data_IF_603656095641
#
_entry.id   IF_603656095641
#
_cell.length_a   1.000
_cell.length_b   1.000
_cell.length_c   1.000
_cell.angle_alpha   90.00
_cell.angle_beta   90.00
_cell.angle_gamma   90.00
#
_symmetry.space_group_name_H-M   'P 1'
#
loop_
_entity.id
_entity.type
_entity.pdbx_description
1 polymer ?
#
# COMPACT_ATOMS: atom_id res chain seq x y z
N UNK A 1 -16.38 23.12 -4.41
CA UNK A 1 -15.50 22.14 -5.40
C UNK A 1 -16.19 22.58 -6.95
N UNK A 2 -15.02 22.88 -7.57
CA UNK A 2 -15.46 22.88 -9.12
C UNK A 2 -15.17 21.62 -9.16
N UNK A 3 -16.29 21.49 -10.68
CA UNK A 3 -16.12 19.77 -11.44
C UNK A 3 -15.10 19.44 -11.92
N UNK A 4 -13.83 20.31 -12.26
CA UNK A 4 -12.46 20.09 -12.55
C UNK A 4 -11.88 19.57 -11.17
N UNK A 5 -12.06 19.85 -10.30
CA UNK A 5 -11.35 19.51 -8.73
C UNK A 5 -12.02 17.82 -8.71
N UNK A 6 -13.44 18.12 -8.33
CA UNK A 6 -13.91 16.42 -8.49
C UNK A 6 -13.52 15.68 -9.09
N UNK A 7 -13.38 15.52 -10.82
CA UNK A 7 -12.75 14.97 -11.93
C UNK A 7 -11.82 14.31 -11.28
N UNK A 8 -10.36 15.46 -10.79
CA UNK A 8 -9.22 15.31 -10.62
C UNK A 8 -9.02 14.47 -9.60
N UNK A 9 -9.67 14.90 -8.63
CA UNK A 9 -9.57 13.68 -7.30
C UNK A 9 -9.88 12.31 -7.59
N UNK A 10 -11.75 12.23 -8.04
CA UNK A 10 -12.10 10.65 -8.77
C UNK A 10 -11.04 10.13 -9.53
N UNK A 11 -10.31 10.85 -11.00
CA UNK A 11 -8.60 10.53 -11.31
C UNK A 11 -8.57 9.93 -10.51
N UNK A 12 -7.83 10.68 -9.75
CA UNK A 12 -6.51 10.46 -9.18
C UNK A 12 -7.05 9.32 -8.20
N UNK A 13 -7.97 8.94 -7.29
CA UNK A 13 -8.19 7.49 -6.81
C UNK A 13 -8.76 6.32 -7.39
N UNK A 14 -9.81 6.71 -8.90
CA UNK A 14 -9.75 5.50 -9.59
C UNK A 14 -8.70 5.11 -10.46
N UNK A 15 -7.83 6.16 -10.62
CA UNK A 15 -6.43 5.49 -11.81
C UNK A 15 -5.17 5.03 -11.13
N UNK A 16 -5.13 5.72 -9.61
CA UNK A 16 -3.83 5.67 -8.59
C UNK A 16 -4.20 4.86 -7.72
N UNK A 17 -4.72 4.89 -7.08
CA UNK A 17 -4.79 3.80 -6.51
C UNK A 17 -4.75 2.39 -6.56
N UNK A 18 -4.94 2.01 -7.42
CA UNK A 18 -4.52 0.57 -8.60
C UNK A 18 -3.15 0.68 -9.02
N UNK A 19 -2.28 1.69 -9.31
CA UNK A 19 -1.15 1.93 -9.84
C UNK A 19 0.14 2.66 -8.90
N UNK A 20 -0.09 3.13 -7.84
CA UNK A 20 0.62 4.24 -7.37
C UNK A 20 0.89 3.17 -5.91
N UNK A 21 0.20 2.11 -5.50
CA UNK A 21 0.13 1.58 -4.53
C UNK A 21 -0.32 2.36 -2.68
N UNK A 22 -0.55 1.32 -1.78
CA UNK A 22 -1.17 2.58 -0.49
C UNK A 22 -0.57 3.09 -0.06
N UNK A 23 0.89 3.48 0.36
CA UNK A 23 1.67 4.33 0.34
C UNK A 23 1.97 5.81 -0.21
N UNK A 24 1.87 5.56 -1.49
CA UNK A 24 1.52 6.69 -2.15
C UNK A 24 0.90 7.44 -1.92
N UNK A 25 -0.28 6.55 -2.46
CA UNK A 25 -1.65 6.92 -2.76
C UNK A 25 -2.06 7.94 -1.39
N UNK A 26 -1.67 7.46 0.05
CA UNK A 26 -1.94 8.02 1.34
C UNK A 26 -0.85 9.23 1.68
N UNK A 27 0.52 9.28 0.41
CA UNK A 27 0.89 10.66 0.54
C UNK A 27 0.62 11.51 -0.01
N UNK A 28 -0.03 11.03 -1.15
CA UNK A 28 -0.59 12.17 -2.39
C UNK A 28 -2.01 12.67 -1.86
N UNK A 29 -2.58 11.98 -1.25
CA UNK A 29 -3.95 12.51 -0.78
C UNK A 29 -3.93 13.57 0.57
N UNK A 30 -3.03 13.02 1.24
CA UNK A 30 -2.74 13.96 2.13
C UNK A 30 -2.15 15.37 1.98
N UNK A 31 -1.33 15.42 0.65
CA UNK A 31 -0.72 16.29 0.32
C UNK A 31 -1.51 17.51 -0.42
N UNK A 32 -2.72 16.49 -0.74
CA UNK A 32 -3.67 17.28 -1.78
C UNK A 32 -4.50 18.30 -0.40
N UNK A 33 -5.12 17.62 0.20
CA UNK A 33 -5.91 17.96 1.59
C UNK A 33 -5.42 19.15 1.92
N UNK A 34 -3.61 19.14 2.45
CA UNK A 34 -2.97 20.16 2.93
C UNK A 34 -3.12 21.60 1.70
N UNK A 35 -3.21 21.23 0.37
CA UNK A 35 -3.37 22.07 -0.52
C UNK A 35 -4.83 22.68 -1.05
N UNK A 36 -5.68 21.67 -0.23
CA UNK A 36 -6.98 21.92 -0.34
C UNK A 36 -7.46 23.34 0.24
N UNK A 37 -6.87 22.86 1.87
CA UNK A 37 -6.90 24.22 2.98
C UNK A 37 -6.15 25.83 2.56
N UNK A 38 -5.45 25.28 1.77
CA UNK A 38 -4.71 26.56 1.24
C UNK A 38 -5.62 27.11 0.63
N UNK A 39 -5.86 26.47 -0.94
CA UNK A 39 -6.26 27.13 -1.58
C UNK A 39 -7.87 27.40 -2.13
N UNK A 40 -8.92 26.42 -1.19
CA UNK A 40 -10.61 27.04 -0.72
C UNK A 40 -10.65 28.30 -1.07
N UNK A 41 -11.41 28.82 -1.76
CA UNK A 41 -11.87 30.06 -1.46
C UNK A 41 -13.40 29.93 -1.19
N UNK A 42 -14.06 29.65 0.05
CA UNK A 42 -15.13 29.34 0.28
C UNK A 42 -15.16 29.82 1.81
N UNK A 43 -16.49 30.01 2.17
CA UNK A 43 -17.21 30.97 3.87
C UNK A 43 -16.86 29.63 4.89
N UNK A 44 -16.77 30.12 5.74
CA UNK A 44 -16.61 29.28 7.41
C UNK A 44 -17.43 28.12 6.93
N UNK A 45 -18.63 28.67 7.11
CA UNK A 45 -19.97 27.26 7.05
C UNK A 45 -20.03 25.97 6.12
N UNK A 46 -18.89 26.48 5.18
CA UNK A 46 -19.07 25.36 3.64
C UNK A 46 -17.79 24.59 3.82
N UNK A 47 -16.45 25.31 4.74
CA UNK A 47 -15.29 24.35 4.67
C UNK A 47 -15.84 23.09 5.06
N UNK A 48 -16.16 23.05 6.35
CA UNK A 48 -16.81 21.55 6.86
C UNK A 48 -17.31 20.46 6.06
N UNK A 49 -18.11 20.95 4.98
CA UNK A 49 -19.03 20.18 3.86
C UNK A 49 -18.21 20.18 3.11
N UNK A 50 -17.35 20.63 2.64
CA UNK A 50 -16.58 20.49 1.51
C UNK A 50 -15.63 19.16 1.71
N UNK A 51 -15.18 19.56 3.40
CA UNK A 51 -14.14 18.66 3.93
C UNK A 51 -15.08 17.21 3.65
N UNK A 52 -15.89 17.46 4.05
CA UNK A 52 -16.91 15.67 4.32
C UNK A 52 -17.44 15.07 3.40
N UNK A 53 -17.57 15.96 2.15
CA UNK A 53 -18.01 15.45 1.19
C UNK A 53 -16.42 14.71 0.86
N UNK A 54 -15.30 15.44 0.50
CA UNK A 54 -14.28 14.90 0.60
C UNK A 54 -13.96 13.59 0.95
N UNK A 55 -13.61 13.69 1.68
CA UNK A 55 -12.79 12.30 2.83
C UNK A 55 -14.10 10.75 2.74
N UNK A 56 -15.58 11.69 2.48
CA UNK A 56 -16.53 10.57 2.50
C UNK A 56 -16.27 9.61 1.18
N UNK A 57 -15.51 10.38 -0.20
CA UNK A 57 -14.95 9.97 -1.22
C UNK A 57 -13.63 9.28 -1.08
N UNK A 58 -13.21 9.89 -0.04
CA UNK A 58 -12.00 9.01 -0.35
C UNK A 58 -12.04 7.69 0.39
N UNK A 59 -13.08 7.62 1.79
CA UNK A 59 -12.98 6.67 2.60
C UNK A 59 -14.38 5.46 1.72
N UNK A 60 -14.82 6.00 0.68
CA UNK A 60 -15.55 4.96 -0.33
C UNK A 60 -14.78 4.19 -1.30
N UNK A 61 -13.27 4.51 -1.34
CA UNK A 61 -12.55 3.99 -2.42
C UNK A 61 -12.08 2.12 -2.10
N UNK A 62 -12.10 2.00 -3.48
CA UNK A 62 -12.28 0.31 -3.88
C UNK A 62 -10.71 -0.19 -3.90
N UNK A 63 -9.84 -0.94 -3.73
CA UNK A 63 -9.98 -1.59 -2.06
C UNK A 63 -10.04 -0.08 -1.28
N UNK A 64 -10.41 -0.52 -0.17
CA UNK A 64 -9.90 0.51 0.90
C UNK A 64 -9.14 0.75 1.25
N UNK A 65 -7.76 2.00 1.40
CA UNK A 65 -7.06 2.32 1.50
C UNK A 65 -6.98 2.62 3.06
N UNK A 66 -6.14 1.48 4.08
CA UNK A 66 -6.30 1.41 4.99
C UNK A 66 -5.52 2.42 5.98
N UNK A 67 -4.34 2.60 5.41
CA UNK A 67 -3.80 3.65 5.93
C UNK A 67 -4.23 5.18 5.85
N UNK A 68 -4.27 5.59 5.15
CA UNK A 68 -5.54 6.93 4.66
C UNK A 68 -6.75 6.77 5.48
N UNK A 69 -7.64 5.81 5.57
CA UNK A 69 -8.71 5.93 6.40
C UNK A 69 -8.29 6.60 7.56
N UNK A 70 -7.06 5.38 8.67
CA UNK A 70 -6.96 5.83 9.69
C UNK A 70 -6.62 7.38 9.90
N UNK A 71 -6.00 7.93 8.79
CA UNK A 71 -5.32 9.21 9.23
C UNK A 71 -6.64 10.23 8.82
N UNK A 72 -7.03 9.69 8.20
CA UNK A 72 -8.61 10.94 8.31
C UNK A 72 -9.44 11.01 9.36
N UNK A 73 -9.57 9.61 9.96
CA UNK A 73 -10.51 9.74 10.97
C UNK A 73 -9.63 10.28 12.69
N UNK A 74 -8.65 10.14 12.38
CA UNK A 74 -7.77 10.68 13.11
C UNK A 74 -7.79 11.83 13.04
N UNK A 75 -7.65 12.67 11.83
CA UNK A 75 -7.77 13.78 11.27
C UNK A 75 -8.81 14.86 11.93
N UNK A 76 -9.72 13.79 11.97
CA UNK A 76 -11.28 14.67 12.09
C UNK A 76 -11.87 14.63 13.49
N UNK A 77 -11.32 13.72 14.37
CA UNK A 77 -10.89 13.55 16.07
C UNK A 77 -10.30 14.97 15.75
N UNK A 78 -8.85 14.84 15.64
CA UNK A 78 -8.20 16.38 15.47
C UNK A 78 -8.63 17.30 15.78
N UNK A 79 -9.70 17.48 14.93
CA UNK A 79 -10.19 19.10 14.10
C UNK A 79 -11.01 19.19 15.21
N UNK A 80 -12.00 18.38 15.65
CA UNK A 80 -13.08 18.45 16.37
C UNK A 80 -13.59 19.98 16.87
N UNK A 81 -12.62 20.54 17.80
CA UNK A 81 -12.62 21.86 18.42
C UNK A 81 -11.95 23.13 18.08
N UNK A 82 -11.52 22.82 16.18
CA UNK A 82 -11.08 24.03 15.44
C UNK A 82 -12.16 24.02 14.52
N UNK A 83 -13.42 23.57 14.10
CA UNK A 83 -14.08 23.66 13.78
C UNK A 83 -15.12 24.71 13.02
N UNK A 84 -15.37 25.15 14.24
CA UNK A 84 -16.15 26.60 14.87
C UNK A 84 -15.67 27.85 15.12
N UNK A 85 -13.91 27.55 14.92
CA UNK A 85 -12.62 28.72 14.95
C UNK A 85 -13.05 29.50 13.73
N UNK A 86 -12.65 30.86 13.30
CA UNK A 86 -12.14 31.56 12.60
C UNK A 86 -11.04 30.95 11.34
N UNK A 87 -11.59 31.02 10.33
CA UNK A 87 -10.75 30.25 9.11
C UNK A 87 -9.89 30.50 9.09
N UNK A 88 -8.79 31.31 9.19
CA UNK A 88 -7.73 31.58 9.48
C UNK A 88 -6.60 30.32 10.15
N UNK A 89 -7.63 30.42 11.43
CA UNK A 89 -6.89 29.65 12.56
C UNK A 89 -7.66 27.72 12.28
N UNK A 90 -8.50 27.49 11.32
CA UNK A 90 -9.15 26.39 10.80
C UNK A 90 -7.90 25.96 10.40
N UNK A 91 -7.96 26.56 9.33
CA UNK A 91 -7.07 26.47 7.68
C UNK A 91 -5.43 26.14 8.30
N UNK A 92 -4.89 27.26 9.47
CA UNK A 92 -3.77 26.50 10.03
C UNK A 92 -3.35 25.84 10.90
N UNK A 93 -4.40 25.23 11.47
CA UNK A 93 -4.36 23.64 12.91
C UNK A 93 -4.77 22.77 11.71
N UNK A 94 -5.44 22.80 10.70
CA UNK A 94 -6.02 21.74 9.33
C UNK A 94 -4.03 21.33 8.82
N UNK A 95 -3.62 22.21 8.61
CA UNK A 95 -2.50 22.33 7.75
C UNK A 95 -1.08 21.64 8.43
N UNK A 96 -1.02 22.23 10.22
CA UNK A 96 -0.29 21.82 10.81
C UNK A 96 -0.70 20.18 10.94
N UNK A 97 -2.13 19.44 11.55
CA UNK A 97 -2.28 17.93 12.00
C UNK A 97 -1.52 17.03 10.75
N UNK A 98 -2.22 17.79 9.47
CA UNK A 98 -2.50 16.89 8.02
C UNK A 98 -0.54 16.92 8.12
N UNK A 99 0.57 17.71 8.03
CA UNK A 99 1.68 17.51 7.96
C UNK A 99 2.41 16.79 8.63
N UNK A 100 1.90 16.45 10.23
CA UNK A 100 2.31 15.75 11.30
C UNK A 100 1.96 14.52 10.76
N UNK A 101 0.94 13.97 10.40
CA UNK A 101 0.11 12.81 10.09
C UNK A 101 1.01 12.31 8.92
N UNK A 102 1.74 13.10 7.63
CA UNK A 102 2.13 12.44 7.02
C UNK A 102 3.86 12.57 7.01
N UNK A 103 4.53 13.19 8.19
CA UNK A 103 5.68 13.10 8.86
C UNK A 103 5.82 12.09 9.60
N UNK A 104 4.71 11.70 10.45
CA UNK A 104 4.20 10.05 11.51
C UNK A 104 4.23 9.35 10.22
N UNK A 105 3.40 9.31 9.45
CA UNK A 105 3.23 7.93 8.46
C UNK A 105 5.38 7.50 7.62
N UNK A 106 5.51 8.78 6.87
CA UNK A 106 7.53 8.48 6.68
C UNK A 106 7.92 8.12 7.64
N UNK A 107 8.06 8.40 8.87
CA UNK A 107 8.97 8.58 9.96
C UNK A 107 8.20 6.64 10.49
N UNK A 108 7.55 6.10 10.25
CA UNK A 108 6.98 4.63 10.55
C UNK A 108 7.36 4.03 9.23
N UNK A 109 7.39 4.07 8.17
CA UNK A 109 7.74 3.25 7.07
C UNK A 109 9.07 3.72 7.17
N UNK A 110 9.89 4.28 7.54
CA UNK A 110 11.30 4.77 7.38
C UNK A 110 12.16 3.47 8.82
N UNK A 111 11.63 3.43 9.52
CA UNK A 111 11.49 2.16 10.72
C UNK A 111 10.94 0.64 10.24
N UNK A 112 9.92 0.73 9.15
CA UNK A 112 9.98 -0.82 8.89
C UNK A 112 11.00 -1.53 8.04
N UNK A 113 11.52 -0.23 7.24
CA UNK A 113 12.48 -0.38 6.51
C UNK A 113 13.45 -0.79 7.02
N UNK A 114 13.80 0.23 8.42
CA UNK A 114 15.25 -0.51 8.80
C UNK A 114 15.18 -1.60 9.56
N UNK A 115 14.14 -2.08 10.12
CA UNK A 115 13.95 -3.33 10.67
C UNK A 115 14.02 -4.45 9.27
N UNK A 116 13.55 -4.12 8.38
CA UNK A 116 13.70 -5.01 6.82
C UNK A 116 14.61 -5.28 6.59
N UNK A 117 15.67 -4.67 6.64
CA UNK A 117 17.03 -4.73 5.87
C UNK A 117 17.86 -5.63 6.77
N UNK A 118 17.28 -6.38 7.52
CA UNK A 118 18.16 -7.06 8.27
C UNK A 118 18.33 -8.88 7.77
N UNK A 119 16.31 -8.56 7.15
CA UNK A 119 16.02 -9.97 6.87
C UNK A 119 16.43 -10.16 4.84
N UNK A 120 17.23 -9.42 4.51
CA UNK A 120 18.44 -9.13 3.57
C UNK A 120 19.88 -9.43 3.43
N UNK A 121 20.08 -10.83 3.02
CA UNK A 121 21.28 -11.91 3.20
C UNK A 121 22.25 -11.95 1.87
N UNK A 122 23.55 -11.32 2.04
CA UNK A 122 24.42 -12.05 1.05
C UNK A 122 24.16 -13.41 0.82
N UNK A 123 24.14 -12.89 -0.98
CA UNK A 123 23.88 -14.29 -2.07
C UNK A 123 22.72 -14.56 -2.03
N UNK A 124 21.36 -13.71 -1.17
CA UNK A 124 19.94 -14.22 -1.13
C UNK A 124 19.60 -14.29 -2.98
N UNK A 125 18.69 -15.09 -3.16
CA UNK A 125 17.42 -14.96 -4.24
C UNK A 125 16.06 -14.54 -3.67
N UNK A 126 15.94 -13.16 -4.15
CA UNK A 126 14.67 -12.58 -3.46
C UNK A 126 13.75 -12.28 -4.79
N UNK A 127 12.41 -12.54 -4.00
CA UNK A 127 11.06 -12.55 -5.28
C UNK A 127 10.83 -11.49 -4.65
N UNK A 128 10.62 -10.33 -5.44
CA UNK A 128 9.33 -9.32 -5.78
C UNK A 128 8.10 -9.35 -5.78
N UNK A 129 6.77 -9.98 -5.06
CA UNK A 129 5.40 -9.99 -5.92
C UNK A 129 5.10 -8.37 -6.06
N UNK A 130 5.03 -7.41 -5.69
CA UNK A 130 4.34 -6.31 -6.12
C UNK A 130 5.62 -5.07 -5.75
N UNK A 131 4.97 -4.17 -6.43
CA UNK A 131 5.93 -2.57 -6.39
C UNK A 131 5.53 -1.92 -5.15
N UNK A 132 5.95 -2.34 -4.31
CA UNK A 132 5.83 -2.00 -2.51
C UNK A 132 7.07 -0.94 -2.21
N UNK A 133 6.49 0.11 -1.87
CA UNK A 133 7.77 1.56 -1.68
C UNK A 133 8.29 0.81 -0.73
N UNK A 134 7.90 0.35 0.76
CA UNK A 134 8.55 -0.28 1.50
C UNK A 134 9.53 -1.56 1.82
N UNK A 135 9.47 -2.37 0.67
CA UNK A 135 10.01 -3.38 0.13
C UNK A 135 11.43 -2.78 -0.97
N UNK A 136 10.73 -2.03 -2.04
CA UNK A 136 12.04 -1.13 -2.62
C UNK A 136 13.06 -0.85 -2.29
N UNK A 137 13.11 0.20 -0.50
CA UNK A 137 13.18 0.37 0.32
C UNK A 137 14.58 0.02 0.99
N UNK A 138 13.89 -1.31 1.49
CA UNK A 138 14.16 -2.20 1.87
C UNK A 138 15.64 -3.16 0.87
N UNK A 139 15.50 -3.30 -0.39
CA UNK A 139 16.14 -4.09 -1.16
C UNK A 139 17.51 -2.52 -0.70
N UNK A 140 17.44 -1.42 -1.44
CA UNK A 140 17.93 -0.41 -1.63
C UNK A 140 19.09 -0.10 -0.82
N UNK A 141 18.98 0.05 0.65
CA UNK A 141 19.05 0.42 2.18
C UNK A 141 19.66 -1.18 2.34
N UNK A 142 19.57 -1.92 2.05
CA UNK A 142 20.39 -3.59 2.09
C UNK A 142 21.62 -2.98 0.67
N UNK A 143 21.57 -2.83 -0.21
CA UNK A 143 22.83 -2.51 -0.97
C UNK A 143 23.29 -1.82 -0.81
N UNK A 144 22.81 -0.40 -0.58
CA UNK A 144 23.64 0.69 -0.04
C UNK A 144 24.21 1.06 0.78
N UNK A 145 23.65 0.92 1.73
CA UNK A 145 24.04 0.76 3.82
C UNK A 145 24.59 -0.93 4.04
N UNK A 146 24.21 -1.74 3.89
CA UNK A 146 25.15 -2.97 4.55
C UNK A 146 26.00 -3.35 3.31
N UNK A 147 25.39 -3.03 2.11
CA UNK A 147 26.46 -3.22 0.83
C UNK A 147 26.94 -4.65 0.78
N UNK A 148 25.13 -5.27 0.54
CA UNK A 148 25.35 -6.96 0.47
C UNK A 148 25.04 -6.77 -0.91
N UNK A 149 25.43 -8.15 -1.55
CA UNK A 149 25.00 -8.54 -2.80
C UNK A 149 23.86 -9.83 -3.02
N UNK A 150 22.71 -9.85 -3.58
CA UNK A 150 22.03 -10.68 -3.50
C UNK A 150 21.35 -10.23 -5.14
N UNK A 151 20.24 -11.09 -5.62
CA UNK A 151 19.44 -10.79 -6.76
C UNK A 151 17.92 -10.99 -6.78
N UNK A 152 17.34 -10.93 -7.60
CA UNK A 152 16.11 -10.19 -7.84
C UNK A 152 15.07 -10.68 -8.61
N UNK A 153 14.00 -11.63 -8.06
CA UNK A 153 13.22 -12.04 -9.20
C UNK A 153 11.64 -10.94 -9.28
N UNK A 154 11.80 -10.18 -10.54
CA UNK A 154 10.40 -9.01 -9.95
C UNK A 154 9.14 -10.13 -11.12
N UNK A 155 8.23 -10.28 -10.43
CA UNK A 155 6.62 -10.42 -10.58
C UNK A 155 6.30 -9.57 -11.70
N UNK A 156 6.19 -9.68 -12.86
CA UNK A 156 5.21 -8.20 -13.83
C UNK A 156 3.57 -8.86 -13.28
N UNK A 157 3.28 -8.28 -12.80
CA UNK A 157 1.80 -7.92 -12.04
C UNK A 157 1.09 -6.72 -12.71
N UNK A 158 1.31 -5.55 -12.83
CA UNK A 158 1.37 -4.28 -13.34
C UNK A 158 2.26 -3.16 -13.97
N UNK A 159 1.79 -3.53 -15.23
CA UNK A 159 2.47 -2.38 -16.61
C UNK A 159 3.00 -1.18 -16.44
N UNK A 160 2.44 -0.74 -15.08
CA UNK A 160 3.00 0.69 -14.81
C UNK A 160 4.25 0.56 -13.47
N UNK A 161 4.05 0.17 -12.87
CA UNK A 161 4.53 0.13 -11.72
C UNK A 161 5.47 -0.98 -11.72
N UNK A 162 5.83 -2.28 -12.52
CA UNK A 162 6.86 -2.85 -12.66
C UNK A 162 7.72 -2.52 -13.12
N UNK A 163 8.13 -1.69 -14.40
CA UNK A 163 9.16 -1.06 -14.91
C UNK A 163 9.80 0.19 -14.11
N UNK A 164 9.20 0.68 -13.28
CA UNK A 164 9.60 1.91 -12.12
C UNK A 164 10.34 1.10 -11.51
N UNK A 165 10.06 -0.29 -10.84
CA UNK A 165 11.14 -1.21 -10.03
C UNK A 165 12.25 -1.48 -10.87
N UNK A 166 12.31 -2.07 -11.48
CA UNK A 166 13.47 -2.78 -12.51
C UNK A 166 13.95 -1.95 -12.61
N UNK A 167 13.90 -0.22 -13.20
CA UNK A 167 14.61 0.55 -13.80
C UNK A 167 15.27 1.13 -11.97
N UNK A 168 14.70 1.19 -11.11
CA UNK A 168 15.05 1.47 -9.73
C UNK A 168 16.20 0.19 -9.23
N UNK A 169 16.36 -0.56 -9.14
CA UNK A 169 17.23 -1.72 -9.31
C UNK A 169 18.31 -1.92 -10.03
N UNK A 170 18.09 -1.37 -12.17
CA UNK A 170 19.11 -1.00 -12.58
C UNK A 170 19.91 -0.10 -11.87
N UNK A 171 19.34 1.31 -11.80
CA UNK A 171 20.28 2.40 -11.64
C UNK A 171 20.95 2.08 -10.07
N UNK A 172 20.66 0.70 -9.44
CA UNK A 172 21.54 0.94 -8.05
C UNK A 172 22.04 -0.88 -8.26
N UNK A 173 22.49 -1.20 -9.56
CA UNK A 173 23.47 -2.13 -10.06
C UNK A 173 23.14 -3.27 -9.03
N UNK A 174 21.58 -3.79 -8.97
CA UNK A 174 21.04 -4.97 -8.23
C UNK A 174 20.70 -5.74 -9.12
N UNK A 175 21.23 -6.61 -9.25
CA UNK A 175 21.47 -7.87 -10.46
C UNK A 175 19.27 -8.30 -10.45
N UNK A 176 19.07 -8.08 -11.34
CA UNK A 176 17.43 -8.50 -11.67
C UNK A 176 17.04 -9.61 -13.05
N UNK A 177 15.92 -9.47 -12.90
CA UNK A 177 14.88 -9.94 -13.90
C UNK A 177 13.54 -10.04 -13.38
N UNK A 178 13.07 -9.66 -14.99
CA UNK A 178 11.63 -9.46 -15.02
C UNK A 178 11.08 -10.51 -15.63
N UNK A 179 9.76 -11.37 -14.84
CA UNK A 179 9.05 -12.44 -15.30
C UNK A 179 7.72 -12.18 -15.34
N UNK A 180 7.21 -12.55 -16.28
CA UNK A 180 5.41 -13.01 -15.99
C UNK A 180 4.98 -14.39 -14.76
N UNK A 181 3.90 -13.50 -13.22
CA UNK A 181 3.88 -14.00 -12.42
C UNK A 181 3.79 -15.73 -12.34
N UNK A 182 3.48 -15.76 -14.13
CA UNK A 182 2.68 -17.72 -13.77
C UNK A 182 4.03 -18.57 -14.23
N UNK A 183 5.10 -17.28 -14.52
CA UNK A 183 6.13 -18.76 -14.78
C UNK A 183 7.14 -18.52 -13.65
N UNK A 184 7.07 -18.18 -12.57
CA UNK A 184 7.85 -18.30 -10.94
C UNK A 184 8.06 -19.82 -10.71
N UNK A 185 7.11 -20.49 -11.42
CA UNK A 185 7.77 -22.61 -10.78
C UNK A 185 8.88 -22.69 -11.62
N UNK A 186 9.30 -22.03 -12.89
CA UNK A 186 10.80 -21.89 -13.27
C UNK A 186 11.94 -21.54 -12.90
N UNK A 187 11.38 -20.48 -11.36
CA UNK A 187 12.94 -20.09 -11.19
C UNK A 187 12.65 -20.29 -9.33
N UNK A 188 11.89 -20.99 -8.81
CA UNK A 188 11.59 -20.97 -7.49
C UNK A 188 13.30 -21.41 -6.72
N UNK A 189 13.96 -22.51 -7.40
CA UNK A 189 15.18 -22.67 -7.69
C UNK A 189 16.29 -21.76 -7.29
N UNK A 190 15.97 -20.37 -7.66
CA UNK A 190 16.89 -19.29 -7.52
C UNK A 190 16.42 -18.29 -6.50
N UNK A 191 15.42 -18.67 -5.90
CA UNK A 191 14.77 -17.57 -4.70
C UNK A 191 15.00 -18.35 -3.41
N UNK A 192 15.16 -18.02 -2.12
CA UNK A 192 15.32 -18.18 -0.88
C UNK A 192 14.10 -17.46 -0.28
N UNK A 193 13.86 -16.07 -0.53
CA UNK A 193 12.73 -14.73 0.11
C UNK A 193 11.96 -14.34 -0.84
N UNK A 194 10.81 -14.44 -0.24
CA UNK A 194 9.62 -13.41 -0.78
C UNK A 194 9.72 -12.11 -0.01
N UNK A 195 9.80 -11.08 -0.27
CA UNK A 195 9.53 -9.81 -0.04
C UNK A 195 7.99 -8.97 -0.70
N UNK A 196 7.17 -8.85 0.62
CA UNK A 196 5.25 -8.40 0.28
C UNK A 196 5.26 -6.75 0.74
N UNK A 197 4.28 -6.27 0.21
CA UNK A 197 4.01 -5.37 0.82
C UNK A 197 2.19 -5.86 0.83
N UNK A 198 1.83 -4.53 2.08
CA UNK A 198 0.22 -4.78 2.19
C UNK A 198 -0.49 -3.80 1.66
N UNK A 199 -1.87 -3.84 1.50
CA UNK A 199 -3.29 -2.82 1.32
C UNK A 199 -3.21 -2.61 2.53
N UNK A 200 -3.62 -3.39 3.38
CA UNK A 200 -3.99 -3.92 4.90
C UNK A 200 -3.99 -5.08 5.17
N UNK A 201 -4.16 -5.37 6.50
CA UNK A 201 -3.56 -6.49 7.23
C UNK A 201 -5.30 -6.38 8.56
N UNK A 202 -6.36 -7.16 8.29
CA UNK A 202 -7.84 -7.25 8.74
C UNK A 202 -7.42 -8.01 9.96
N UNK A 203 -8.61 -7.67 11.15
CA UNK A 203 -8.98 -7.93 12.64
C UNK A 203 -9.26 -9.39 12.27
N UNK A 204 -9.62 -9.94 11.14
CA UNK A 204 -9.83 -11.50 10.86
C UNK A 204 -8.37 -11.87 10.62
N UNK A 205 -7.09 -11.16 10.87
CA UNK A 205 -5.75 -12.47 10.38
C UNK A 205 -5.68 -12.12 9.17
N UNK A 206 -6.55 -11.56 7.78
CA UNK A 206 -6.16 -11.75 6.84
C UNK A 206 -5.30 -10.23 5.52
N UNK A 207 -4.85 -10.62 4.99
CA UNK A 207 -3.77 -9.68 4.26
C UNK A 207 -4.62 -9.43 2.98
N UNK A 208 -4.82 -8.01 2.94
CA UNK A 208 -5.38 -7.36 1.70
C UNK A 208 -4.06 -6.80 0.72
N UNK A 209 -4.11 -7.91 -0.55
CA UNK A 209 -2.67 -8.11 -1.18
C UNK A 209 -3.57 -7.61 -2.85
N UNK A 210 -2.12 -7.18 -3.51
CA UNK A 210 -2.71 -7.76 -5.03
C UNK A 210 -2.96 -9.04 -5.26
N UNK A 211 -3.74 -9.06 -6.40
CA UNK A 211 -4.23 -10.50 -7.02
C UNK A 211 -2.85 -11.37 -7.80
N UNK A 212 -3.10 -12.56 -7.08
CA UNK A 212 -2.16 -13.42 -7.31
C UNK A 212 -0.87 -14.15 -6.40
N UNK A 213 -1.15 -13.10 -5.29
CA UNK A 213 -0.16 -13.20 -4.17
C UNK A 213 -0.73 -14.60 -3.30
N UNK A 214 -1.68 -14.98 -3.23
CA UNK A 214 -2.10 -16.18 -2.73
C UNK A 214 -1.66 -17.45 -3.09
N UNK A 215 -1.56 -17.29 -4.44
CA UNK A 215 -0.96 -18.70 -5.62
C UNK A 215 0.60 -18.48 -5.55
N UNK A 216 1.36 -17.25 -5.41
CA UNK A 216 2.51 -17.03 -5.36
C UNK A 216 2.57 -17.45 -4.27
N UNK A 217 2.77 -17.11 -2.88
CA UNK A 217 3.01 -17.33 -1.45
C UNK A 217 2.72 -18.92 -1.16
N UNK A 218 1.85 -19.74 -1.63
CA UNK A 218 1.26 -21.03 -1.90
C UNK A 218 2.58 -21.58 -2.50
N UNK A 219 2.74 -21.19 -3.82
CA UNK A 219 4.07 -21.94 -4.31
C UNK A 219 5.38 -21.58 -3.46
N UNK A 220 6.06 -20.78 -3.56
CA UNK A 220 6.75 -19.93 -2.09
C UNK A 220 7.19 -21.40 -1.24
N UNK A 221 5.82 -21.38 -0.50
CA UNK A 221 6.00 -22.11 1.10
C UNK A 221 5.89 -23.74 0.25
N UNK A 222 5.55 -24.20 -0.90
CA UNK A 222 5.85 -25.23 -1.36
C UNK A 222 7.59 -25.91 -1.51
N UNK A 223 8.06 -24.58 -1.86
CA UNK A 223 9.69 -24.71 -2.33
C UNK A 223 10.43 -24.23 -1.25
N UNK A 224 9.82 -24.09 -0.15
CA UNK A 224 10.74 -23.72 1.15
C UNK A 224 11.30 -22.27 1.11
N UNK A 225 10.49 -21.28 0.32
CA UNK A 225 10.91 -19.90 -0.14
C UNK A 225 10.48 -19.21 1.63
N UNK A 226 11.46 -18.71 1.99
CA UNK A 226 10.59 -17.81 3.20
C UNK A 226 9.62 -16.56 2.59
N UNK A 227 8.66 -16.53 3.49
CA UNK A 227 7.99 -15.01 2.98
C UNK A 227 7.75 -13.81 4.11
N UNK A 228 8.08 -12.51 4.01
CA UNK A 228 8.18 -11.05 4.61
C UNK A 228 7.58 -10.53 4.38
N UNK A 229 6.47 -9.97 5.15
CA UNK A 229 5.00 -9.05 4.73
C UNK A 229 5.67 -7.33 5.48
N UNK A 230 6.18 -6.47 4.80
CA UNK A 230 5.99 -5.15 5.55
C UNK A 230 4.88 -4.15 5.52
N UNK A 231 4.65 -3.68 7.01
CA UNK A 231 3.67 -3.29 7.00
C UNK A 231 3.70 -2.37 8.21
N UNK A 232 3.08 -0.89 8.29
CA UNK A 232 3.61 -0.25 9.36
C UNK A 232 2.05 -0.56 9.78
N UNK A 233 2.00 0.08 11.18
CA UNK A 233 0.75 0.03 12.41
C UNK A 233 -0.86 0.80 11.51
N UNK A 234 -0.22 1.71 10.35
CA UNK A 234 -1.69 2.31 9.78
C UNK A 234 -2.30 1.13 8.51
N UNK A 235 -1.41 -0.06 8.19
CA UNK A 235 -1.86 -0.86 7.72
C UNK A 235 -2.86 -1.87 8.30
N UNK A 236 -2.82 -1.95 9.72
CA UNK A 236 -3.91 -2.84 10.58
C UNK A 236 -5.36 -2.08 10.79
N UNK A 237 -6.03 -2.89 10.08
CA UNK A 237 -7.54 -2.15 10.24
C UNK A 237 -8.45 -2.62 11.21
N UNK A 238 -9.37 -2.26 12.04
CA UNK A 238 -9.97 -2.73 12.63
C UNK A 238 -11.17 -3.63 12.11
N UNK A 239 -11.65 -3.14 10.87
CA UNK A 239 -12.64 -4.02 9.82
C UNK A 239 -12.35 -5.40 10.13
N UNK A 240 -13.27 -6.51 9.88
CA UNK A 240 -12.67 -7.20 8.85
C UNK A 240 -12.68 -7.62 7.49
N UNK A 241 -12.22 -8.69 7.21
CA UNK A 241 -11.86 -8.62 5.90
C UNK A 241 -12.91 -8.17 4.68
N UNK A 242 -13.95 -8.49 4.71
CA UNK A 242 -15.55 -7.49 4.35
C UNK A 242 -15.37 -6.61 4.13
N UNK A 243 -15.04 -5.63 5.38
CA UNK A 243 -15.12 -4.40 5.05
C UNK A 243 -14.05 -3.41 4.36
N UNK A 244 -12.98 -4.41 3.93
CA UNK A 244 -11.79 -3.69 2.36
C UNK A 244 -12.33 -3.60 1.34
N UNK A 245 -13.86 -4.07 1.10
CA UNK A 245 -14.41 -3.37 -0.28
C UNK A 245 -13.43 -4.21 -1.20
N UNK A 246 -12.88 -4.99 -1.59
CA UNK A 246 -12.69 -5.92 -2.56
C UNK A 246 -13.66 -6.23 -3.57
N UNK A 247 -13.30 -6.03 -5.05
CA UNK A 247 -14.34 -5.87 -6.23
C UNK A 247 -13.72 -6.89 -6.91
N UNK A 248 -14.86 -7.09 -7.95
CA UNK A 248 -14.93 -8.06 -8.72
C UNK A 248 -15.06 -7.28 -9.62
N UNK A 249 -14.60 -6.99 -11.39
CA UNK A 249 -14.71 -6.39 -12.51
C UNK A 249 -15.38 -7.64 -13.41
N UNK A 250 -15.88 -7.72 -14.72
CA UNK A 250 -16.42 -7.97 -15.29
C UNK A 250 -16.35 -7.26 -16.95
N UNK A 251 -15.30 -7.77 -17.61
CA UNK A 251 -15.30 -7.35 -19.16
C UNK A 251 -15.63 -8.23 -20.19
N UNK A 252 -16.47 -7.81 -21.47
CA UNK A 252 -16.81 -8.44 -22.13
C UNK A 252 -15.29 -8.08 -23.40
N UNK A 253 -14.94 -9.37 -23.41
CA UNK A 253 -13.92 -9.53 -24.57
C UNK A 253 -14.20 -9.93 -25.70
N UNK A 254 -14.50 -8.95 -26.71
CA UNK A 254 -14.92 -9.37 -28.09
C UNK A 254 -14.10 -9.65 -29.39
N UNK A 255 -13.84 -10.80 -29.91
CA UNK A 255 -13.15 -10.96 -30.93
C UNK A 255 -14.10 -11.29 -32.25
N UNK A 256 -13.24 -11.27 -33.84
CA UNK A 256 -13.68 -11.81 -34.54
C UNK A 256 -14.48 -13.12 -34.38
N UNK A 257 -14.13 -14.11 -33.84
CA UNK A 257 -15.21 -15.91 -33.95
C UNK A 257 -15.57 -15.60 -32.77
N UNK A 258 -15.18 -14.74 -31.37
CA UNK A 258 -16.30 -15.44 -29.75
C UNK A 258 -16.45 -13.83 -29.49
N UNK A 259 -17.19 -13.83 -28.47
CA UNK A 259 -17.28 -13.21 -27.05
C UNK A 259 -17.14 -13.68 -25.52
N UNK A 260 -16.39 -13.16 -24.75
CA UNK A 260 -16.05 -14.07 -23.45
C UNK A 260 -16.29 -13.19 -22.59
N UNK A 261 -16.76 -13.39 -21.54
CA UNK A 261 -16.81 -12.71 -19.88
C UNK A 261 -15.52 -12.84 -19.20
N UNK A 262 -14.45 -12.15 -19.17
CA UNK A 262 -13.58 -11.98 -18.57
C UNK A 262 -13.51 -11.21 -17.07
N UNK A 263 -13.34 -12.22 -16.01
CA UNK A 263 -13.71 -11.93 -15.07
C UNK A 263 -12.44 -11.40 -13.91
N UNK A 264 -12.14 -10.76 -13.40
CA UNK A 264 -10.97 -9.84 -12.90
C UNK A 264 -10.97 -9.91 -11.31
N UNK A 265 -10.39 -10.15 -10.30
CA UNK A 265 -10.72 -9.84 -9.17
C UNK A 265 -9.16 -8.53 -8.51
N UNK A 266 -10.10 -7.63 -7.67
CA UNK A 266 -9.16 -6.01 -7.09
C UNK A 266 -7.76 -6.60 -6.82
N UNK A 267 -8.04 -7.21 -5.31
CA UNK A 267 -7.17 -7.80 -4.52
C UNK A 267 -7.36 -9.58 -4.15
N UNK A 268 -6.61 -10.23 -3.72
CA UNK A 268 -6.80 -11.30 -2.55
C UNK A 268 -6.75 -10.80 -1.59
N UNK A 269 -7.48 -11.81 -0.49
CA UNK A 269 -7.71 -12.17 0.78
C UNK A 269 -6.73 -13.12 1.12
N UNK A 270 -5.44 -13.09 1.48
CA UNK A 270 -4.82 -13.82 1.59
C UNK A 270 -4.26 -14.25 3.61
N UNK A 271 -4.36 -15.57 3.78
CA UNK A 271 -4.59 -15.74 5.24
C UNK A 271 -2.65 -15.14 5.55
N UNK A 272 -2.99 -14.68 6.90
CA UNK A 272 -1.68 -14.25 7.75
C UNK A 272 -0.57 -15.61 7.95
N UNK A 273 -1.26 -17.00 8.16
CA UNK A 273 -0.80 -17.96 8.23
C UNK A 273 0.24 -18.25 7.31
N UNK A 274 -0.02 -17.73 5.65
CA UNK A 274 0.89 -18.00 4.73
C UNK A 274 1.96 -17.32 4.83
N UNK A 275 2.49 -16.39 5.67
CA UNK A 275 3.51 -15.52 5.42
C UNK A 275 4.04 -16.07 6.80
N UNK A 276 5.58 -16.09 6.69
CA UNK A 276 6.23 -16.56 7.75
C UNK A 276 6.87 -15.39 8.77
N UNK A 277 7.04 -14.44 8.08
CA UNK A 277 7.31 -13.06 9.53
C UNK A 277 7.01 -11.75 8.74
N UNK A 278 5.56 -10.85 9.85
CA UNK A 278 5.47 -9.66 9.29
C UNK A 278 6.38 -8.70 10.40
N UNK A 279 6.71 -7.59 9.64
CA UNK A 279 7.44 -6.69 10.14
C UNK A 279 6.84 -5.38 9.63
N UNK A 280 6.75 -4.44 11.28
CA UNK A 280 6.46 -3.35 11.49
C UNK A 280 7.34 -2.45 11.98
N UNK A 281 6.94 -0.92 12.26
CA UNK A 281 7.67 -0.23 12.71
C UNK A 281 8.44 -0.35 13.81
N UNK A 282 8.32 -1.46 15.09
CA UNK A 282 9.15 -1.87 15.87
C UNK A 282 9.46 -3.54 15.36
N UNK A 283 9.40 -3.90 14.67
CA UNK A 283 10.34 -4.92 14.55
C UNK A 283 9.27 -6.21 14.08
N UNK A 284 9.83 -7.60 14.22
CA UNK A 284 9.29 -8.32 13.65
C UNK A 284 7.88 -8.60 14.69
N UNK A 285 6.86 -8.94 14.20
CA UNK A 285 5.16 -8.72 14.71
C UNK A 285 5.40 -10.29 15.66
N UNK A 286 5.20 -9.84 16.55
CA UNK A 286 4.96 -11.97 17.58
C UNK A 286 3.38 -12.02 17.89
N UNK A 287 3.20 -12.97 17.92
CA UNK A 287 1.83 -13.76 18.20
C UNK A 287 0.70 -12.85 18.84
N UNK A 288 1.87 -12.39 19.98
CA UNK A 288 0.96 -11.84 21.19
C UNK A 288 0.35 -10.77 20.70
N UNK A 289 1.37 -10.09 19.89
CA UNK A 289 0.88 -8.58 19.47
C UNK A 289 -0.46 -8.96 18.38
N UNK A 290 -0.33 -10.05 17.37
CA UNK A 290 -1.09 -10.01 16.68
C UNK A 290 -2.45 -10.25 17.42
N UNK A 291 -2.32 -11.00 18.25
CA UNK A 291 -3.95 -11.71 19.13
C UNK A 291 -4.14 -10.41 20.05
N UNK A 292 -3.52 -9.15 20.82
CA UNK A 292 -3.79 -8.18 20.70
C UNK A 292 -4.93 -7.28 20.00
N UNK A 293 -4.54 -7.13 18.56
CA UNK A 293 -5.00 -6.77 17.55
C UNK A 293 -6.72 -7.46 17.44
N UNK A 294 -6.52 -8.49 17.43
CA UNK A 294 -7.93 -9.55 16.98
C UNK A 294 -8.74 -9.05 17.88
N UNK A 295 -8.83 -8.93 19.37
CA UNK A 295 -9.37 -8.75 21.00
C UNK A 295 -10.22 -7.14 20.83
#
# INVERSE_FOLDING_TARGET
MNHIEKENLDSLFLYHGNVLGAARTTSMALNSLINAFDQLDCEQEEIFARYEELATAIKATRPRITPLSHMLEQFEEEMKPFWSKDLDKLRAQAKKILKNKVKLYKSRAERVVRHGIQFVEEGDGIIVHSASSMVTNVLLQAKQVMLKDFSVIVLQLDPVRTPQVALTLEEQEIPHIVIPAFNLCHYVEQANKILLGAVSVTRDLKVVAPVGTSTTLSLCRLNGIKSYLFANSFHFSHGLADAQRIYQADENIASSRSTYRLTTHSHDLVELDLIDTLIDEDGEVENERLWAFTG
#
